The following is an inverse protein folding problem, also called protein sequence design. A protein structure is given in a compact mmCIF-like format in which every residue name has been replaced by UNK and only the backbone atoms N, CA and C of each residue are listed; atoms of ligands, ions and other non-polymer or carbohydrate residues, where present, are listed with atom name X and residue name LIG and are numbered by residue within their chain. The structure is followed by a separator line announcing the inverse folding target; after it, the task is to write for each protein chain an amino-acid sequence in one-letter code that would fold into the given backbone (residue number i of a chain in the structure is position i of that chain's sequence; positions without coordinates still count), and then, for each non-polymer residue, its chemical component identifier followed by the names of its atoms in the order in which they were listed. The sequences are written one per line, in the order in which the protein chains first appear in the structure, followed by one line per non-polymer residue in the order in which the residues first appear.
data_IF_824776654782
#
_entry.id   IF_824776654782
#
_cell.length_a   1.000
_cell.length_b   1.000
_cell.length_c   1.000
_cell.angle_alpha   90.00
_cell.angle_beta   90.00
_cell.angle_gamma   90.00
#
_symmetry.space_group_name_H-M   'P 1'
#
loop_
_entity.id
_entity.type
_entity.pdbx_description
1 polymer ?
#
# COMPACT_ATOMS: atom_id res chain seq x y z
N UNK A 1 -47.34 36.52 43.37
CA UNK A 1 -47.11 35.66 44.77
C UNK A 1 -45.37 35.36 45.14
N UNK A 2 -44.65 36.28 44.90
CA UNK A 2 -43.62 36.67 46.46
C UNK A 2 -43.33 35.62 47.16
N UNK A 3 -42.25 35.08 47.81
CA UNK A 3 -40.84 34.69 48.53
C UNK A 3 -40.23 33.29 47.87
N UNK A 4 -39.00 33.20 47.92
CA UNK A 4 -38.17 33.72 49.01
C UNK A 4 -36.93 33.01 48.29
N UNK A 5 -36.13 34.14 49.17
CA UNK A 5 -34.07 34.16 49.37
C UNK A 5 -34.00 32.97 50.02
N UNK A 6 -32.70 32.50 49.58
CA UNK A 6 -31.48 32.98 50.43
C UNK A 6 -30.67 32.34 49.45
N UNK A 7 -28.97 33.00 49.60
CA UNK A 7 -27.92 32.16 49.13
C UNK A 7 -27.54 31.30 50.15
N UNK A 8 -27.11 29.96 49.41
CA UNK A 8 -25.96 28.85 50.13
C UNK A 8 -25.20 29.16 49.05
N UNK A 9 -23.99 29.31 49.64
CA UNK A 9 -22.31 29.38 49.05
C UNK A 9 -22.01 27.97 49.54
N UNK A 10 -21.89 27.05 48.58
CA UNK A 10 -21.17 25.62 48.94
C UNK A 10 -19.44 26.27 47.95
N UNK A 11 -18.71 25.69 48.81
CA UNK A 11 -17.35 25.58 48.66
C UNK A 11 -17.19 24.17 48.90
N UNK A 12 -16.91 22.71 47.69
CA UNK A 12 -16.79 21.93 47.76
C UNK A 12 -15.42 21.42 46.82
N UNK A 13 -14.18 21.57 47.30
CA UNK A 13 -13.08 20.77 47.06
C UNK A 13 -13.39 19.17 46.77
N UNK A 14 -13.20 18.67 45.78
CA UNK A 14 -13.39 17.32 45.48
C UNK A 14 -12.47 16.83 44.92
N UNK A 15 -12.24 15.51 45.63
CA UNK A 15 -9.90 15.25 45.52
C UNK A 15 -10.23 14.00 43.92
N UNK A 16 -9.12 14.24 43.06
CA UNK A 16 -8.68 13.51 41.95
C UNK A 16 -8.32 12.35 42.55
N UNK A 17 -9.78 11.73 42.64
CA UNK A 17 -9.99 9.97 42.07
C UNK A 17 -9.36 9.45 40.77
N UNK A 18 -8.31 9.25 40.35
CA UNK A 18 -7.74 8.66 38.97
C UNK A 18 -8.71 7.57 38.79
N UNK A 19 -9.56 7.87 37.69
CA UNK A 19 -10.33 6.84 36.78
C UNK A 19 -9.12 6.39 35.90
N UNK A 20 -8.50 4.89 36.57
CA UNK A 20 -7.66 3.92 35.85
C UNK A 20 -8.13 3.31 34.34
N UNK A 21 -7.93 4.01 33.32
CA UNK A 21 -8.56 3.58 31.97
C UNK A 21 -8.62 2.46 32.08
N UNK A 22 -9.37 1.58 31.43
CA UNK A 22 -9.24 -0.27 30.95
C UNK A 22 -8.08 -0.09 29.77
N UNK A 23 -6.49 -0.54 30.24
CA UNK A 23 -5.53 -0.85 29.19
C UNK A 23 -6.54 -2.62 28.32
N UNK A 24 -6.96 -1.71 27.32
CA UNK A 24 -7.03 -2.49 26.36
C UNK A 24 -5.60 -2.94 25.80
N UNK A 25 -5.28 -4.36 26.40
CA UNK A 25 -4.09 -5.27 26.43
C UNK A 25 -4.05 -4.99 24.14
N UNK A 26 -3.19 -4.37 23.59
CA UNK A 26 -3.16 -4.69 22.05
C UNK A 26 -3.62 -6.22 21.72
N UNK A 27 -4.60 -6.51 21.14
CA UNK A 27 -4.44 -8.08 20.87
C UNK A 27 -3.63 -8.21 19.72
N UNK A 28 -2.94 -9.50 20.11
CA UNK A 28 -2.04 -9.57 18.47
C UNK A 28 -2.64 -9.52 17.22
N UNK A 29 -2.62 -8.81 16.39
CA UNK A 29 -2.85 -8.73 15.41
C UNK A 29 -2.88 -10.04 14.52
N UNK A 30 -3.71 -11.10 14.89
CA UNK A 30 -3.01 -11.98 14.06
C UNK A 30 -2.12 -11.57 12.55
N UNK A 31 -1.02 -11.62 12.49
CA UNK A 31 -0.51 -11.39 10.98
C UNK A 31 -0.93 -12.41 10.57
N UNK A 32 -1.91 -12.54 9.06
CA UNK A 32 -2.44 -13.66 8.36
C UNK A 32 -0.81 -13.14 7.27
N UNK A 33 -0.65 -14.14 7.78
CA UNK A 33 0.79 -14.37 6.70
C UNK A 33 0.35 -15.31 5.48
N UNK A 34 -0.52 -14.06 4.38
CA UNK A 34 -1.29 -14.28 3.73
C UNK A 34 -0.18 -14.93 2.04
N UNK A 35 -1.25 -16.04 1.86
CA UNK A 35 -0.60 -17.09 1.11
C UNK A 35 -0.10 -16.41 -0.30
N UNK A 36 0.77 -16.71 -0.34
CA UNK A 36 1.46 -16.09 -2.11
C UNK A 36 1.53 -17.11 -2.75
N UNK A 37 0.46 -16.98 -3.89
CA UNK A 37 0.02 -17.58 -5.01
C UNK A 37 1.15 -17.16 -6.17
N UNK A 38 1.44 -17.75 -6.95
CA UNK A 38 2.19 -17.79 -8.10
C UNK A 38 0.93 -17.35 -9.00
N UNK A 39 0.95 -16.29 -10.34
CA UNK A 39 0.25 -16.17 -11.18
C UNK A 39 1.31 -16.15 -12.63
N UNK A 40 1.96 -15.16 -12.82
CA UNK A 40 2.87 -15.53 -13.79
C UNK A 40 3.78 -14.61 -14.18
N UNK A 41 4.54 -14.58 -15.11
CA UNK A 41 6.13 -13.54 -14.97
C UNK A 41 5.40 -12.55 -15.71
N UNK A 42 6.04 -11.61 -15.33
CA UNK A 42 6.32 -9.88 -15.81
C UNK A 42 6.58 -9.86 -17.08
N UNK A 43 6.45 -8.93 -18.52
CA UNK A 43 6.68 -9.05 -19.26
C UNK A 43 6.98 -7.59 -19.13
N UNK A 44 7.62 -7.08 -19.39
CA UNK A 44 8.12 -5.72 -18.68
C UNK A 44 8.34 -4.53 -20.26
N UNK A 45 8.02 -5.88 -21.21
CA UNK A 45 7.79 -4.37 -22.25
C UNK A 45 6.40 -4.43 -22.66
N UNK A 46 6.09 -5.59 -22.34
CA UNK A 46 4.16 -5.60 -22.31
C UNK A 46 3.81 -4.25 -21.43
N UNK A 47 4.55 -4.38 -20.10
CA UNK A 47 4.05 -3.26 -19.32
C UNK A 47 4.42 -1.75 -19.61
N UNK A 48 5.65 -2.02 -20.55
CA UNK A 48 5.83 -0.07 -21.13
C UNK A 48 4.72 0.30 -21.70
N UNK A 49 4.34 -0.93 -22.61
CA UNK A 49 3.46 -0.84 -23.47
C UNK A 49 2.08 -0.25 -23.37
N UNK A 50 1.83 -0.53 -21.93
CA UNK A 50 0.38 -0.54 -21.83
C UNK A 50 0.65 1.22 -20.88
N UNK A 51 1.02 1.30 -20.34
CA UNK A 51 1.10 2.68 -19.90
C UNK A 51 1.70 3.77 -20.55
N UNK A 52 2.25 3.50 -21.89
CA UNK A 52 3.13 4.24 -22.22
C UNK A 52 2.86 4.27 -24.39
N UNK A 53 2.69 3.27 -24.25
CA UNK A 53 2.10 2.76 -25.39
C UNK A 53 3.67 2.63 -26.61
N UNK A 54 3.19 2.00 -27.85
CA UNK A 54 4.06 1.29 -28.56
C UNK A 54 5.57 2.29 -29.11
N UNK A 55 5.70 3.57 -28.41
CA UNK A 55 6.53 4.48 -28.42
C UNK A 55 8.03 4.30 -27.77
N UNK A 56 7.81 3.38 -26.69
CA UNK A 56 8.70 3.21 -25.52
C UNK A 56 9.31 1.26 -25.49
N UNK A 57 10.44 1.37 -25.38
CA UNK A 57 11.13 0.12 -25.14
C UNK A 57 11.47 -0.24 -23.44
N UNK A 58 11.35 -0.85 -22.70
CA UNK A 58 11.71 -1.46 -21.89
C UNK A 58 13.26 -1.54 -21.70
N UNK A 59 13.75 -1.01 -20.59
CA UNK A 59 15.21 -1.32 -20.38
C UNK A 59 15.81 -1.07 -18.85
N UNK A 60 16.85 -1.89 -18.78
CA UNK A 60 17.23 -2.56 -17.55
C UNK A 60 18.05 -1.14 -17.33
N UNK A 61 18.39 -0.20 -16.42
CA UNK A 61 19.13 0.89 -15.58
C UNK A 61 20.38 0.15 -14.88
N UNK A 62 19.81 -0.39 -13.96
CA UNK A 62 20.45 -1.21 -13.04
C UNK A 62 20.08 -2.46 -12.80
N UNK A 63 20.57 -3.56 -12.46
CA UNK A 63 20.61 -4.80 -11.81
C UNK A 63 19.14 -4.78 -10.81
N UNK A 64 18.66 -4.08 -9.57
CA UNK A 64 17.83 -4.07 -8.81
C UNK A 64 16.72 -4.43 -9.46
N UNK A 65 15.72 -4.51 -8.40
CA UNK A 65 14.31 -4.58 -9.16
C UNK A 65 13.74 -3.89 -9.51
N UNK A 66 14.13 -2.40 -9.51
CA UNK A 66 13.76 -0.93 -9.48
C UNK A 66 14.19 -0.90 -11.14
N UNK A 67 14.81 -1.48 -11.06
CA UNK A 67 15.78 -0.85 -12.65
C UNK A 67 15.16 -0.74 -13.77
N UNK A 68 13.85 -1.19 -13.68
CA UNK A 68 13.87 -0.98 -15.23
C UNK A 68 13.09 0.79 -15.62
N UNK A 69 12.98 0.78 -16.61
CA UNK A 69 12.64 2.43 -17.24
C UNK A 69 12.12 1.56 -18.41
N UNK A 70 10.75 2.48 -18.90
CA UNK A 70 10.29 2.48 -20.18
C UNK A 70 10.63 3.65 -20.83
N UNK A 71 11.91 3.97 -21.95
CA UNK A 71 12.53 4.31 -22.32
C UNK A 71 12.12 4.84 -24.07
N UNK A 72 11.65 6.32 -24.55
CA UNK A 72 11.08 7.11 -24.92
C UNK A 72 12.10 6.48 -26.41
N UNK A 73 11.75 5.93 -27.73
CA UNK A 73 12.41 5.51 -28.56
C UNK A 73 12.69 6.37 -29.25
N UNK A 74 12.56 7.79 -29.38
CA UNK A 74 13.02 9.17 -29.98
C UNK A 74 13.34 10.01 -29.06
N UNK A 75 13.04 10.40 -27.99
CA UNK A 75 13.45 11.54 -27.49
C UNK A 75 14.77 11.00 -26.18
N UNK A 76 14.92 10.19 -26.05
CA UNK A 76 15.34 9.09 -25.10
C UNK A 76 15.15 8.84 -23.56
N UNK A 77 13.92 9.71 -23.71
CA UNK A 77 13.47 10.17 -22.10
C UNK A 77 13.11 8.49 -21.17
N UNK A 78 13.16 8.54 -19.81
CA UNK A 78 12.92 7.65 -19.45
C UNK A 78 12.24 7.96 -18.14
N UNK A 79 11.26 6.54 -18.23
CA UNK A 79 10.20 7.07 -16.90
C UNK A 79 9.93 5.91 -16.26
N UNK A 80 9.36 5.42 -14.90
CA UNK A 80 9.60 4.24 -14.04
C UNK A 80 8.59 3.28 -15.01
N UNK A 81 8.36 2.09 -14.06
CA UNK A 81 7.45 1.08 -14.53
C UNK A 81 7.00 0.96 -13.19
N UNK A 82 5.69 1.06 -13.55
CA UNK A 82 4.28 0.28 -12.69
C UNK A 82 4.10 -1.09 -12.81
N UNK A 83 5.05 -2.22 -12.31
CA UNK A 83 4.54 -3.43 -12.70
C UNK A 83 3.67 -3.91 -11.82
N UNK A 84 3.09 -3.04 -10.70
CA UNK A 84 1.88 -3.82 -9.85
C UNK A 84 0.79 -3.26 -11.10
N UNK A 85 0.62 -1.77 -11.71
CA UNK A 85 -0.49 -1.59 -12.52
C UNK A 85 -0.53 -3.30 -13.56
N UNK A 86 0.66 -2.65 -14.08
CA UNK A 86 0.73 -4.36 -14.89
C UNK A 86 0.19 -5.65 -14.19
N UNK A 87 0.44 -6.04 -13.38
CA UNK A 87 0.20 -6.85 -13.04
C UNK A 87 -1.69 -7.35 -12.18
N UNK A 88 -2.08 -6.15 -11.90
CA UNK A 88 -3.72 -6.22 -11.47
C UNK A 88 -4.59 -5.87 -13.00
N UNK A 89 -3.98 -5.57 -14.07
CA UNK A 89 -4.51 -5.43 -15.29
C UNK A 89 -4.60 -6.59 -16.14
N UNK A 90 -3.64 -7.67 -15.84
CA UNK A 90 -3.25 -8.86 -17.06
C UNK A 90 -4.10 -9.79 -15.82
N UNK A 91 -4.44 -10.09 -14.51
CA UNK A 91 -5.28 -10.74 -14.14
C UNK A 91 -6.41 -9.75 -13.31
N UNK A 92 -7.31 -9.42 -14.32
CA UNK A 92 -9.13 -8.79 -14.02
C UNK A 92 -9.89 -9.64 -13.44
N UNK A 93 -10.22 -8.96 -12.08
CA UNK A 93 -11.38 -10.11 -10.99
C UNK A 93 -10.76 -10.89 -10.39
N UNK A 94 -9.54 -11.00 -10.39
CA UNK A 94 -8.68 -11.50 -8.79
C UNK A 94 -8.06 -10.07 -7.94
N UNK A 95 -8.98 -10.37 -6.79
CA UNK A 95 -8.17 -9.62 -5.70
C UNK A 95 -7.21 -9.85 -5.27
N UNK A 96 -5.98 -8.79 -4.60
CA UNK A 96 -4.85 -9.53 -4.32
C UNK A 96 -4.47 -8.99 -4.73
N UNK A 97 -3.91 -8.64 -6.17
CA UNK A 97 -2.95 -8.98 -6.90
C UNK A 97 -1.83 -8.46 -7.27
N UNK A 98 -0.70 -8.68 -6.92
CA UNK A 98 0.64 -7.74 -6.95
C UNK A 98 1.73 -8.01 -7.76
N UNK A 99 2.72 -7.46 -7.97
CA UNK A 99 3.79 -7.38 -8.62
C UNK A 99 5.14 -7.29 -7.48
N UNK A 100 5.84 -8.88 -7.53
CA UNK A 100 7.18 -8.60 -6.63
C UNK A 100 8.33 -8.95 -7.44
N UNK A 101 9.49 -8.85 -6.98
CA UNK A 101 10.97 -8.97 -7.46
C UNK A 101 11.41 -9.79 -7.08
N UNK A 102 12.39 -10.90 -7.23
CA UNK A 102 13.37 -11.87 -5.86
C UNK A 102 14.33 -12.13 -7.34
N UNK A 103 15.46 -11.82 -6.74
CA UNK A 103 16.82 -11.99 -7.05
C UNK A 103 17.22 -11.29 -8.72
N UNK A 104 16.65 -10.01 -8.94
CA UNK A 104 17.25 -9.32 -9.83
C UNK A 104 16.19 -8.27 -10.58
N UNK A 105 16.57 -7.32 -11.43
CA UNK A 105 15.74 -6.83 -12.25
C UNK A 105 15.03 -7.51 -13.14
N UNK A 106 15.75 -8.81 -13.95
CA UNK A 106 14.83 -9.72 -14.61
C UNK A 106 13.77 -10.49 -14.00
N UNK A 107 13.66 -10.47 -12.91
CA UNK A 107 13.22 -11.99 -11.73
C UNK A 107 11.85 -11.55 -11.29
N UNK A 108 11.07 -10.30 -12.40
CA UNK A 108 9.53 -9.81 -12.03
C UNK A 108 8.60 -10.82 -12.22
N UNK A 109 7.20 -11.11 -10.95
CA UNK A 109 6.04 -12.27 -11.13
C UNK A 109 4.94 -11.83 -10.97
N UNK A 110 4.28 -12.01 -10.80
CA UNK A 110 2.87 -11.34 -10.12
C UNK A 110 2.26 -12.59 -9.66
N UNK A 111 1.97 -12.10 -8.75
CA UNK A 111 1.38 -13.07 -7.43
C UNK A 111 -0.17 -12.48 -7.10
N UNK A 112 -0.98 -13.38 -6.40
CA UNK A 112 -1.64 -12.96 -5.24
C UNK A 112 -1.33 -13.28 -3.91
N UNK A 113 -2.55 -12.77 -3.07
CA UNK A 113 -2.17 -12.60 -1.56
C UNK A 113 -3.75 -13.56 -0.97
N UNK A 114 -4.32 -14.77 -1.89
CA UNK A 114 -6.14 -15.09 -1.94
C UNK A 114 -5.76 -16.68 -1.40
#
# INVERSE_FOLDING_TARGET
MIFKSSSVLVILVAASAGVASPTTNPQPEEVVLGKRVWLSSVDVQAACDQQYGSGYTASAVDSSCGGWKCKHNVTQGQYPVNLQSYCVNRHPGRPGVYASCSGGVYNWQCHDNT
#
